data_IF_847372283499
#
_entry.id   IF_847372283499
#
_cell.length_a   1.000
_cell.length_b   1.000
_cell.length_c   1.000
_cell.angle_alpha   90.00
_cell.angle_beta   90.00
_cell.angle_gamma   90.00
#
_symmetry.space_group_name_H-M   'P 1'
#
loop_
_entity.id
_entity.type
_entity.pdbx_description
1 polymer ?
#
# COMPACT_ATOMS: atom_id res chain seq x y z
N UNK A 1 -12.44 -2.16 1.48
CA UNK A 1 -13.26 -0.75 1.53
C UNK A 1 -11.89 0.10 1.34
N UNK A 2 -11.85 1.41 1.23
CA UNK A 2 -10.90 2.71 1.10
C UNK A 2 -11.77 3.68 1.28
N UNK A 3 -11.51 4.46 2.52
CA UNK A 3 -11.89 6.05 2.33
C UNK A 3 -10.84 7.08 2.08
N UNK A 4 -10.80 7.77 0.97
CA UNK A 4 -10.04 9.00 0.63
C UNK A 4 -10.79 10.33 1.06
N UNK A 5 -9.54 10.72 1.46
CA UNK A 5 -9.64 12.60 2.02
C UNK A 5 -9.63 13.29 0.84
N UNK A 6 -10.19 14.40 0.07
CA UNK A 6 -9.72 15.58 -0.33
C UNK A 6 -9.49 16.79 -0.47
N UNK A 7 -8.72 17.39 -0.52
CA UNK A 7 -7.76 18.29 0.20
C UNK A 7 -6.68 18.49 0.53
N UNK A 8 -5.73 19.98 0.09
CA UNK A 8 -4.75 19.88 1.00
C UNK A 8 -4.75 20.83 2.29
N UNK A 9 -5.88 21.15 3.20
CA UNK A 9 -6.19 20.96 4.48
C UNK A 9 -6.06 20.08 4.87
N UNK A 10 -5.93 19.75 6.29
CA UNK A 10 -6.13 18.79 7.51
C UNK A 10 -7.70 19.17 7.90
N UNK A 11 -8.11 20.23 8.04
CA UNK A 11 -9.38 21.23 8.81
C UNK A 11 -10.43 21.30 7.77
N UNK A 12 -10.35 20.96 6.24
CA UNK A 12 -11.78 21.38 5.55
C UNK A 12 -11.04 20.61 3.99
N UNK A 13 -11.97 19.92 3.41
CA UNK A 13 -11.57 18.61 2.53
C UNK A 13 -13.04 17.60 2.45
N UNK A 14 -12.73 16.64 1.73
CA UNK A 14 -13.68 16.38 0.95
C UNK A 14 -14.02 14.19 1.62
N UNK A 15 -14.50 13.90 2.21
CA UNK A 15 -14.54 12.19 2.45
C UNK A 15 -15.25 11.64 1.18
N UNK A 16 -14.42 10.31 0.22
CA UNK A 16 -15.32 9.43 -0.34
C UNK A 16 -15.00 8.00 0.41
N UNK A 17 -16.00 7.47 -0.57
CA UNK A 17 -15.43 5.98 0.21
C UNK A 17 -15.86 4.95 -1.09
N UNK A 18 -14.70 4.46 -1.06
CA UNK A 18 -14.18 3.26 -2.15
C UNK A 18 -14.92 1.75 -1.29
N UNK A 19 -15.63 1.30 -2.01
CA UNK A 19 -16.38 -0.12 -1.38
C UNK A 19 -15.80 -1.26 -2.67
N UNK A 20 -15.48 -2.19 -2.50
CA UNK A 20 -15.87 -3.45 -2.95
C UNK A 20 -16.82 -4.46 -2.94
N UNK A 21 -17.65 -4.41 -3.57
CA UNK A 21 -19.02 -5.08 -3.31
C UNK A 21 -18.76 -6.82 -3.75
N UNK A 22 -18.81 -7.82 -2.36
CA UNK A 22 -18.47 -9.15 -2.53
C UNK A 22 -19.56 -9.60 -3.52
N UNK A 23 -20.60 -9.22 -4.46
CA UNK A 23 -21.79 -10.15 -4.85
C UNK A 23 -20.93 -10.53 -6.37
N UNK A 24 -20.94 -8.98 -6.39
CA UNK A 24 -20.09 -8.74 -8.32
C UNK A 24 -18.48 -8.31 -8.25
N UNK A 25 -17.79 -8.26 -7.26
CA UNK A 25 -16.87 -7.88 -7.23
C UNK A 25 -16.11 -6.96 -7.61
N UNK A 26 -17.43 -5.54 -7.95
CA UNK A 26 -17.21 -4.27 -8.53
C UNK A 26 -16.91 -3.47 -7.87
N UNK A 27 -16.44 -2.14 -7.98
CA UNK A 27 -15.72 -1.58 -7.14
C UNK A 27 -17.10 0.00 -7.04
N UNK A 28 -17.46 0.55 -6.31
CA UNK A 28 -18.47 1.50 -6.25
C UNK A 28 -17.30 2.51 -5.37
N UNK A 29 -17.61 4.16 -5.97
CA UNK A 29 -17.37 5.39 -5.72
C UNK A 29 -18.52 5.33 -4.97
N UNK A 30 -18.29 6.20 -3.58
CA UNK A 30 -19.62 6.85 -3.06
C UNK A 30 -19.54 8.16 -2.07
N UNK A 31 -19.47 9.24 -3.57
CA UNK A 31 -19.57 10.49 -3.16
C UNK A 31 -20.60 11.70 -2.79
N UNK A 32 -21.19 11.56 -1.27
CA UNK A 32 -22.51 11.89 -0.74
C UNK A 32 -23.46 11.07 -1.46
N UNK A 33 -24.07 11.69 -2.05
CA UNK A 33 -25.50 11.55 -2.89
C UNK A 33 -25.04 10.36 -4.55
N UNK A 34 -23.95 10.65 -4.76
CA UNK A 34 -23.33 10.33 -6.14
C UNK A 34 -22.75 8.84 -5.94
N UNK A 35 -23.42 7.65 -6.58
CA UNK A 35 -22.50 6.54 -6.19
C UNK A 35 -22.22 6.08 -8.03
N UNK A 36 -21.01 6.12 -8.10
CA UNK A 36 -20.30 5.67 -9.34
C UNK A 36 -19.47 4.57 -9.15
N UNK A 37 -19.82 3.70 -10.37
CA UNK A 37 -19.23 1.86 -10.69
C UNK A 37 -17.65 2.51 -10.75
N UNK A 38 -17.03 1.57 -10.47
CA UNK A 38 -15.37 2.44 -11.05
C UNK A 38 -14.40 1.32 -10.58
N UNK A 39 -13.58 1.26 -11.70
CA UNK A 39 -12.56 0.06 -12.10
C UNK A 39 -11.71 0.25 -10.95
N UNK A 40 -10.80 -0.94 -10.65
CA UNK A 40 -10.28 -1.52 -9.72
C UNK A 40 -8.45 -0.76 -9.79
N UNK A 41 -8.27 -0.36 -11.30
CA UNK A 41 -7.32 0.46 -11.33
C UNK A 41 -7.36 2.00 -10.93
N UNK A 42 -8.80 2.33 -11.35
CA UNK A 42 -9.06 3.71 -10.43
C UNK A 42 -8.81 3.80 -9.14
N UNK A 43 -9.07 2.90 -8.03
CA UNK A 43 -8.93 2.60 -6.92
C UNK A 43 -7.25 2.51 -6.16
N UNK A 44 -6.37 1.84 -7.21
CA UNK A 44 -5.00 1.64 -7.13
C UNK A 44 -4.34 3.15 -7.27
N UNK A 45 -5.10 4.08 -8.39
CA UNK A 45 -4.71 5.24 -8.14
C UNK A 45 -4.59 6.64 -7.28
N UNK A 46 -5.68 6.44 -6.22
CA UNK A 46 -5.68 6.51 -4.58
C UNK A 46 -5.07 6.49 -4.06
N UNK A 47 -3.58 5.33 -4.49
CA UNK A 47 -2.98 4.89 -3.45
C UNK A 47 -1.75 6.30 -3.31
N UNK A 48 -2.12 7.59 -3.68
CA UNK A 48 -1.19 8.54 -3.15
C UNK A 48 0.33 8.83 -4.06
N UNK A 49 0.04 10.42 -4.52
CA UNK A 49 1.31 10.62 -5.03
C UNK A 49 0.81 11.85 -5.46
N UNK A 50 0.68 13.04 -4.90
CA UNK A 50 0.53 14.90 -5.64
C UNK A 50 -0.56 15.29 -5.06
N UNK A 51 -1.52 15.87 -5.33
CA UNK A 51 -2.20 16.59 -4.81
C UNK A 51 -3.62 16.00 -4.86
N UNK A 52 -3.52 14.50 -5.03
CA UNK A 52 -4.75 13.10 -5.69
C UNK A 52 -5.37 12.97 -4.32
N UNK A 53 -6.61 12.71 -4.69
CA UNK A 53 -6.94 11.96 -3.46
C UNK A 53 -6.03 11.07 -2.55
N UNK A 54 -5.85 10.95 -1.10
CA UNK A 54 -4.86 10.11 -0.23
C UNK A 54 -5.80 9.11 0.91
N UNK A 55 -5.20 7.83 0.59
CA UNK A 55 -6.04 6.95 1.12
C UNK A 55 -5.50 7.17 2.51
N UNK A 56 -7.14 7.43 3.59
CA UNK A 56 -6.76 7.63 5.25
C UNK A 56 -7.50 6.22 5.84
N UNK A 57 -8.25 5.64 5.69
CA UNK A 57 -8.74 4.16 5.91
C UNK A 57 -8.69 3.27 5.16
N UNK A 58 -7.86 2.11 5.62
CA UNK A 58 -8.05 0.94 4.74
C UNK A 58 -8.81 0.13 5.18
N UNK A 59 -9.91 -0.80 5.17
CA UNK A 59 -10.46 -1.54 5.43
C UNK A 59 -10.10 -3.09 4.95
N UNK A 60 -9.66 -3.65 5.55
CA UNK A 60 -9.06 -4.98 4.58
C UNK A 60 -10.45 -5.88 4.99
N UNK A 61 -10.73 -6.93 4.27
CA UNK A 61 -11.49 -8.08 4.43
C UNK A 61 -10.18 -9.40 4.32
N UNK A 62 -11.36 -10.61 5.52
CA UNK A 62 -10.76 -11.22 5.89
C UNK A 62 -10.39 -12.57 4.73
N UNK A 63 -9.05 -12.26 4.36
CA UNK A 63 -8.67 -13.83 3.26
C UNK A 63 -8.96 -14.96 3.92
N UNK A 64 -10.03 -15.76 3.66
CA UNK A 64 -10.01 -17.42 4.10
C UNK A 64 -8.65 -17.88 3.21
N UNK A 65 -7.45 -18.56 3.63
CA UNK A 65 -6.86 -19.09 3.28
C UNK A 65 -6.94 -20.77 3.12
N UNK A 66 -7.49 -21.39 2.27
CA UNK A 66 -7.69 -23.11 2.69
C UNK A 66 -6.21 -23.88 2.79
N UNK A 67 -5.46 -23.30 2.19
CA UNK A 67 -4.48 -24.28 1.78
C UNK A 67 -3.11 -22.54 2.06
N UNK A 68 -1.71 -22.93 3.40
CA UNK A 68 -1.40 -21.79 3.34
C UNK A 68 -0.23 -21.50 2.52
N UNK A 69 -0.01 -20.43 2.04
CA UNK A 69 1.63 -20.22 1.06
C UNK A 69 2.40 -20.74 1.42
N UNK A 70 3.46 -22.03 0.71
CA UNK A 70 4.47 -22.18 1.11
C UNK A 70 5.31 -20.84 1.39
N UNK A 71 5.67 -20.48 2.39
CA UNK A 71 7.11 -19.36 2.65
C UNK A 71 8.21 -19.87 1.84
N UNK A 72 8.87 -19.20 1.11
CA UNK A 72 10.17 -19.45 0.82
C UNK A 72 11.40 -19.79 2.03
N UNK A 73 11.96 -20.91 2.00
CA UNK A 73 12.74 -20.97 2.80
C UNK A 73 13.70 -19.66 3.17
N UNK A 74 13.58 -19.17 5.05
CA UNK A 74 14.23 -18.31 5.23
C UNK A 74 15.60 -17.96 4.28
N UNK A 75 16.23 -16.70 3.88
CA UNK A 75 17.75 -16.66 3.57
C UNK A 75 18.41 -16.89 4.43
N UNK A 76 18.86 -18.10 4.94
CA UNK A 76 19.80 -18.15 6.20
C UNK A 76 21.16 -17.05 5.70
N UNK A 77 21.02 -16.24 6.62
CA UNK A 77 22.43 -15.42 6.27
C UNK A 77 23.80 -16.08 5.95
N UNK A 78 24.31 -15.96 4.79
CA UNK A 78 25.33 -17.02 4.18
C UNK A 78 26.35 -15.81 4.97
N UNK A 79 26.69 -17.16 6.06
CA UNK A 79 28.05 -16.66 6.39
C UNK A 79 29.72 -16.46 5.71
N UNK A 80 29.27 -15.04 5.58
CA UNK A 80 30.56 -14.27 4.99
C UNK A 80 31.79 -14.36 6.38
N UNK A 81 32.98 -15.30 5.88
CA UNK A 81 33.77 -15.59 7.09
C UNK A 81 34.30 -13.88 6.81
N UNK A 82 34.46 -13.24 8.36
CA UNK A 82 35.05 -11.88 8.02
C UNK A 82 36.89 -12.40 7.65
N UNK A 83 36.91 -11.85 6.51
CA UNK A 83 37.99 -11.35 5.99
C UNK A 83 38.90 -10.57 6.99
N UNK A 84 39.62 -10.73 7.84
CA UNK A 84 40.36 -10.22 8.72
C UNK A 84 41.13 -9.56 7.74
N UNK A 85 42.07 -8.14 8.01
CA UNK A 85 42.90 -7.47 7.93
C UNK A 85 43.71 -7.13 6.57
N UNK A 86 43.74 -5.97 5.97
CA UNK A 86 44.41 -5.24 5.16
C UNK A 86 45.14 -4.14 5.84
N UNK A 87 46.23 -4.13 6.01
CA UNK A 87 46.71 -2.74 6.95
C UNK A 87 46.52 -1.35 6.33
N UNK A 88 46.27 -0.68 7.17
CA UNK A 88 46.06 0.99 6.45
C UNK A 88 47.43 1.45 5.85
N UNK A 89 47.81 2.01 5.28
CA UNK A 89 48.81 2.96 4.76
C UNK A 89 48.74 4.22 4.92
N UNK A 90 49.72 4.12 5.84
CA UNK A 90 49.82 5.93 5.76
C UNK A 90 50.10 6.30 4.64
N UNK A 91 49.34 7.30 4.16
CA UNK A 91 50.01 8.34 3.14
C UNK A 91 50.51 9.55 3.63
N UNK A 92 52.14 9.24 3.51
CA UNK A 92 53.05 10.97 4.21
C UNK A 92 52.65 11.80 2.96
N UNK A 93 52.05 13.06 3.05
CA UNK A 93 51.95 14.73 2.20
C UNK A 93 52.23 15.42 3.25
#
# INVERSE_FOLDING_TARGET
GIITHKGRSSQDGHYVAWIRSTEDGKWRLFDDEHVTVVDEEAVLKTSGGGDWHCAYVLLYEARVIKKYPELPPAQVPSETPATVDEPMEVSNQ
#
